data_IF_069267440043
#
_entry.id   IF_069267440043
#
_cell.length_a   1.000
_cell.length_b   1.000
_cell.length_c   1.000
_cell.angle_alpha   90.00
_cell.angle_beta   90.00
_cell.angle_gamma   90.00
#
_symmetry.space_group_name_H-M   'P 1'
#
loop_
_entity.id
_entity.type
_entity.pdbx_description
1 polymer ?
#
# COMPACT_ATOMS: atom_id res chain seq x y z
N UNK A 1 -54.00 -70.07 -55.43
CA UNK A 1 -54.16 -70.51 -53.88
C UNK A 1 -52.43 -71.44 -53.91
N UNK A 2 -52.62 -72.72 -54.25
CA UNK A 2 -50.76 -73.22 -54.46
C UNK A 2 -50.01 -72.41 -55.12
N UNK A 3 -49.93 -71.32 -55.70
CA UNK A 3 -49.03 -70.36 -56.56
C UNK A 3 -48.23 -69.17 -55.36
N UNK A 4 -49.45 -68.82 -55.43
CA UNK A 4 -49.25 -67.82 -54.18
C UNK A 4 -48.37 -68.25 -52.93
N UNK A 5 -48.34 -69.27 -52.32
CA UNK A 5 -47.84 -69.84 -51.14
C UNK A 5 -46.36 -70.35 -51.67
N UNK A 6 -46.29 -70.38 -53.24
CA UNK A 6 -44.63 -71.17 -53.16
C UNK A 6 -43.74 -69.67 -54.00
N UNK A 7 -44.44 -68.69 -54.17
CA UNK A 7 -43.62 -67.48 -54.04
C UNK A 7 -43.31 -66.41 -52.62
N UNK A 8 -44.27 -66.87 -51.52
CA UNK A 8 -44.62 -66.29 -50.04
C UNK A 8 -43.11 -66.93 -49.36
N UNK A 9 -43.67 -68.11 -49.03
CA UNK A 9 -42.50 -69.08 -48.54
C UNK A 9 -41.05 -69.05 -48.25
N UNK A 10 -40.48 -68.66 -49.56
CA UNK A 10 -39.02 -68.16 -49.69
C UNK A 10 -38.61 -67.00 -49.17
N UNK A 11 -40.17 -65.82 -49.48
CA UNK A 11 -39.73 -63.98 -48.81
C UNK A 11 -39.73 -64.25 -47.21
N UNK A 12 -40.37 -64.97 -46.98
CA UNK A 12 -40.60 -65.39 -45.60
C UNK A 12 -39.52 -66.05 -44.56
N UNK A 13 -39.35 -67.13 -45.04
CA UNK A 13 -37.73 -68.00 -44.93
C UNK A 13 -36.66 -66.53 -45.06
N UNK A 14 -36.47 -65.80 -46.19
CA UNK A 14 -35.49 -65.25 -46.39
C UNK A 14 -35.22 -64.04 -45.62
N UNK A 15 -36.64 -63.51 -44.80
CA UNK A 15 -37.20 -62.46 -44.05
C UNK A 15 -36.52 -63.02 -42.42
N UNK A 16 -36.52 -64.52 -42.27
CA UNK A 16 -36.66 -64.40 -41.35
C UNK A 16 -35.01 -65.16 -40.62
N UNK A 17 -34.29 -65.22 -41.87
CA UNK A 17 -32.95 -65.21 -41.56
C UNK A 17 -31.91 -63.85 -41.83
N UNK A 18 -32.69 -63.14 -42.36
CA UNK A 18 -32.26 -61.73 -42.51
C UNK A 18 -32.64 -61.16 -40.69
N UNK A 19 -34.29 -61.69 -40.18
CA UNK A 19 -33.85 -60.92 -38.95
C UNK A 19 -32.92 -61.84 -38.27
N UNK A 20 -32.45 -62.88 -37.95
CA UNK A 20 -31.48 -63.74 -37.42
C UNK A 20 -30.26 -63.25 -37.37
N UNK A 21 -29.82 -62.52 -38.94
CA UNK A 21 -28.71 -61.93 -39.12
C UNK A 21 -28.94 -60.35 -38.18
N UNK A 22 -29.67 -60.04 -38.22
CA UNK A 22 -29.65 -58.44 -37.77
C UNK A 22 -29.56 -58.77 -36.48
N UNK A 23 -30.36 -59.20 -35.60
CA UNK A 23 -30.31 -59.40 -34.32
C UNK A 23 -28.81 -60.41 -33.37
N UNK A 24 -28.12 -60.89 -34.54
CA UNK A 24 -26.71 -61.31 -34.12
C UNK A 24 -25.91 -60.35 -34.31
N UNK A 25 -25.91 -59.20 -35.27
CA UNK A 25 -24.92 -57.97 -35.89
C UNK A 25 -25.24 -57.05 -34.45
N UNK A 26 -26.85 -56.53 -33.90
CA UNK A 26 -27.05 -56.18 -32.89
C UNK A 26 -26.46 -56.69 -31.49
N UNK A 27 -26.58 -58.01 -31.30
CA UNK A 27 -25.88 -58.94 -30.21
C UNK A 27 -24.75 -58.18 -30.05
N UNK A 28 -23.98 -58.57 -30.95
CA UNK A 28 -22.30 -58.37 -31.10
C UNK A 28 -22.01 -56.94 -30.55
N UNK A 29 -23.02 -55.97 -31.27
CA UNK A 29 -22.43 -54.83 -31.06
C UNK A 29 -22.63 -54.39 -29.64
N UNK A 30 -23.78 -54.61 -29.00
CA UNK A 30 -24.67 -54.40 -27.62
C UNK A 30 -23.60 -55.31 -26.24
N UNK A 31 -22.95 -56.11 -26.62
CA UNK A 31 -22.00 -57.52 -25.76
C UNK A 31 -20.45 -56.85 -26.09
N UNK A 32 -20.30 -55.91 -27.26
CA UNK A 32 -19.10 -55.55 -27.59
C UNK A 32 -18.36 -54.83 -26.33
N UNK A 33 -16.86 -55.32 -26.49
CA UNK A 33 -16.26 -54.45 -25.33
C UNK A 33 -15.56 -52.64 -25.99
N UNK A 34 -15.73 -52.56 -26.68
CA UNK A 34 -15.66 -50.86 -27.46
C UNK A 34 -16.94 -49.98 -27.31
N UNK A 35 -18.24 -50.47 -27.92
CA UNK A 35 -19.17 -49.85 -27.25
C UNK A 35 -19.52 -49.60 -25.43
N UNK A 36 -19.02 -50.88 -24.73
CA UNK A 36 -18.95 -50.90 -23.03
C UNK A 36 -18.44 -50.01 -22.78
N UNK A 37 -16.77 -49.46 -23.24
CA UNK A 37 -16.19 -48.71 -23.31
C UNK A 37 -16.02 -47.09 -23.68
N UNK A 38 -16.56 -46.91 -24.10
CA UNK A 38 -17.13 -45.64 -25.17
C UNK A 38 -18.54 -45.32 -24.02
N UNK A 39 -19.25 -46.18 -23.08
CA UNK A 39 -20.30 -45.46 -22.38
C UNK A 39 -19.45 -45.09 -21.42
N UNK A 40 -18.79 -46.19 -20.76
CA UNK A 40 -17.84 -46.10 -19.57
C UNK A 40 -16.84 -44.30 -19.72
N UNK A 41 -16.31 -44.32 -20.88
CA UNK A 41 -15.82 -42.99 -21.28
C UNK A 41 -16.64 -41.88 -20.92
N UNK A 42 -17.77 -41.75 -22.10
CA UNK A 42 -18.71 -40.80 -21.68
C UNK A 42 -19.31 -40.26 -20.38
N UNK A 43 -19.08 -41.52 -19.52
CA UNK A 43 -19.46 -41.22 -18.31
C UNK A 43 -18.83 -40.41 -17.53
N UNK A 44 -17.63 -40.76 -18.04
CA UNK A 44 -16.09 -40.29 -16.97
C UNK A 44 -16.10 -38.49 -17.32
N UNK A 45 -15.75 -38.47 -19.10
CA UNK A 45 -15.73 -37.24 -19.33
C UNK A 45 -17.09 -35.97 -18.87
N UNK A 46 -18.23 -36.98 -19.24
CA UNK A 46 -19.18 -36.34 -18.45
C UNK A 46 -19.44 -35.86 -16.44
N UNK A 47 -18.82 -36.52 -16.15
CA UNK A 47 -18.44 -36.51 -14.49
C UNK A 47 -17.36 -35.47 -14.42
N UNK A 48 -16.33 -35.37 -15.57
CA UNK A 48 -15.13 -34.54 -14.97
C UNK A 48 -15.68 -33.30 -16.01
N UNK A 49 -16.36 -33.31 -16.64
CA UNK A 49 -17.20 -31.83 -17.04
C UNK A 49 -17.96 -31.04 -15.87
N UNK A 50 -18.98 -32.46 -15.46
CA UNK A 50 -20.00 -31.17 -14.20
C UNK A 50 -18.89 -30.54 -13.02
N UNK A 51 -18.06 -31.53 -12.64
CA UNK A 51 -16.50 -30.91 -11.96
C UNK A 51 -16.13 -29.52 -12.09
N UNK A 52 -15.71 -29.53 -13.16
CA UNK A 52 -14.83 -28.26 -14.24
C UNK A 52 -15.96 -27.39 -14.35
N UNK A 53 -17.23 -27.39 -14.69
CA UNK A 53 -18.13 -26.67 -14.67
C UNK A 53 -18.47 -26.34 -13.11
N UNK A 54 -19.00 -26.81 -12.33
CA UNK A 54 -18.61 -26.10 -10.82
C UNK A 54 -17.54 -25.23 -10.59
N UNK A 55 -16.36 -25.80 -10.79
CA UNK A 55 -15.15 -25.14 -10.17
C UNK A 55 -15.50 -23.42 -11.23
N UNK A 56 -15.43 -23.94 -12.43
CA UNK A 56 -15.54 -22.07 -13.29
C UNK A 56 -16.68 -21.59 -12.69
N UNK A 57 -17.86 -22.24 -12.22
CA UNK A 57 -18.69 -21.96 -11.71
C UNK A 57 -18.58 -20.64 -10.29
N UNK A 58 -17.67 -21.39 -9.35
CA UNK A 58 -17.01 -21.00 -8.55
C UNK A 58 -16.12 -19.78 -8.86
N UNK A 59 -15.12 -19.79 -9.51
CA UNK A 59 -14.20 -18.92 -9.79
C UNK A 59 -14.76 -17.30 -10.78
N UNK A 60 -15.93 -17.78 -11.36
CA UNK A 60 -16.61 -16.85 -11.86
C UNK A 60 -17.42 -15.99 -10.94
N UNK A 61 -18.05 -16.56 -10.10
CA UNK A 61 -18.79 -16.36 -9.02
C UNK A 61 -18.04 -15.25 -7.50
N UNK A 62 -16.94 -15.72 -7.16
CA UNK A 62 -16.42 -15.85 -5.92
C UNK A 62 -14.67 -15.01 -6.43
N UNK A 63 -13.98 -15.61 -7.35
CA UNK A 63 -12.47 -15.32 -7.55
C UNK A 63 -12.48 -13.75 -8.47
N UNK A 64 -13.29 -13.97 -9.37
CA UNK A 64 -13.14 -13.24 -10.67
C UNK A 64 -13.54 -11.52 -9.78
N UNK A 65 -15.07 -11.41 -8.91
CA UNK A 65 -15.40 -10.45 -8.68
C UNK A 65 -14.39 -9.83 -7.55
N UNK A 66 -13.77 -10.45 -6.90
CA UNK A 66 -12.96 -10.18 -5.69
C UNK A 66 -11.48 -9.56 -6.36
N UNK A 67 -10.75 -10.19 -7.32
CA UNK A 67 -10.15 -9.38 -8.30
C UNK A 67 -10.25 -8.68 -9.21
N UNK A 68 -11.15 -7.95 -9.59
CA UNK A 68 -11.70 -7.03 -10.27
C UNK A 68 -12.17 -5.67 -8.84
N UNK A 69 -12.37 -5.82 -7.70
CA UNK A 69 -12.59 -5.42 -6.47
C UNK A 69 -11.00 -4.77 -6.43
N UNK A 70 -10.26 -5.66 -5.98
CA UNK A 70 -8.55 -5.66 -5.91
C UNK A 70 -8.29 -4.70 -6.73
N UNK A 71 -8.55 -4.97 -7.93
CA UNK A 71 -7.99 -4.12 -9.24
C UNK A 71 -8.11 -3.02 -8.83
N UNK A 72 -9.94 -2.36 -8.91
CA UNK A 72 -10.50 -1.57 -8.82
C UNK A 72 -9.81 -0.45 -7.78
N UNK A 73 -9.25 -1.12 -6.44
CA UNK A 73 -8.84 -0.32 -5.32
C UNK A 73 -7.31 0.10 -6.29
N UNK A 74 -6.54 -0.62 -6.06
CA UNK A 74 -5.18 -0.64 -6.57
C UNK A 74 -4.83 0.42 -7.75
N UNK A 75 -6.20 0.51 -8.84
CA UNK A 75 -6.10 2.01 -9.13
C UNK A 75 -6.70 3.29 -9.31
N UNK A 76 -7.24 2.75 -7.91
CA UNK A 76 -8.16 3.76 -6.87
C UNK A 76 -6.80 4.70 -6.31
N UNK A 77 -5.88 3.72 -5.49
CA UNK A 77 -4.83 4.06 -4.65
C UNK A 77 -3.96 4.97 -5.88
N UNK A 78 -3.44 4.05 -6.92
CA UNK A 78 -2.45 4.07 -7.73
C UNK A 78 -2.75 6.03 -8.12
N UNK A 79 -3.79 6.29 -9.17
CA UNK A 79 -4.45 7.59 -9.20
C UNK A 79 -4.18 8.71 -7.92
N UNK A 80 -4.60 8.44 -7.15
CA UNK A 80 -4.08 9.02 -6.16
C UNK A 80 -2.86 9.54 -5.37
N UNK A 81 -1.80 8.49 -5.61
CA UNK A 81 -0.56 8.64 -5.85
C UNK A 81 0.10 9.82 -6.87
N UNK A 82 -0.34 9.20 -7.92
CA UNK A 82 -0.44 9.70 -9.15
C UNK A 82 -0.43 11.46 -9.09
N UNK A 83 -1.88 11.08 -8.85
CA UNK A 83 -2.26 12.81 -8.42
C UNK A 83 -1.56 13.65 -7.71
N UNK A 84 -1.31 13.10 -6.31
CA UNK A 84 -0.27 14.10 -5.61
C UNK A 84 0.96 13.96 -5.91
N UNK A 85 1.89 13.05 -6.54
CA UNK A 85 2.99 13.46 -7.15
C UNK A 85 3.19 14.30 -8.11
N UNK A 86 2.17 14.50 -9.01
CA UNK A 86 1.66 15.41 -9.72
C UNK A 86 1.62 16.71 -9.51
N UNK A 87 0.99 16.63 -8.05
CA UNK A 87 1.23 18.37 -7.41
C UNK A 87 2.07 18.85 -6.56
N UNK A 88 3.31 17.45 -6.78
CA UNK A 88 4.53 18.30 -6.15
C UNK A 88 5.48 18.51 -7.03
N UNK A 89 5.52 20.15 -6.64
CA UNK A 89 6.84 21.03 -7.19
C UNK A 89 7.91 20.75 -6.92
N UNK A 90 8.37 19.74 -7.55
CA UNK A 90 10.30 19.25 -7.37
C UNK A 90 10.98 20.69 -7.20
N UNK A 91 10.82 21.34 -8.58
CA UNK A 91 11.71 22.46 -8.83
C UNK A 91 11.28 23.53 -7.54
N UNK A 92 10.69 23.85 -7.02
CA UNK A 92 9.94 24.96 -5.70
C UNK A 92 10.90 24.14 -4.54
N UNK A 93 10.73 22.84 -4.53
CA UNK A 93 11.30 22.29 -3.14
C UNK A 93 12.92 22.13 -3.07
N UNK A 94 12.91 21.72 -4.49
CA UNK A 94 14.91 21.71 -4.58
C UNK A 94 15.09 23.69 -4.06
N UNK A 95 14.70 24.36 -4.92
CA UNK A 95 15.33 25.33 -4.39
C UNK A 95 14.56 25.85 -2.84
N UNK A 96 13.65 24.88 -2.32
CA UNK A 96 13.92 25.68 -1.16
C UNK A 96 14.85 25.16 -0.16
N UNK A 97 14.94 24.22 -0.50
CA UNK A 97 16.43 23.12 -0.10
C UNK A 97 17.30 23.88 -0.63
N UNK A 98 17.57 24.28 -1.42
CA UNK A 98 18.95 25.12 -1.47
C UNK A 98 19.21 26.34 -0.97
N UNK A 99 17.99 27.24 -0.67
CA UNK A 99 18.01 28.31 -0.07
C UNK A 99 18.33 27.99 1.29
N UNK A 100 17.70 27.05 2.35
CA UNK A 100 18.13 26.37 3.13
C UNK A 100 19.47 26.02 3.27
N UNK A 101 19.88 25.22 2.73
CA UNK A 101 21.36 24.85 2.64
C UNK A 101 22.39 25.88 2.90
N UNK A 102 21.84 27.08 1.96
CA UNK A 102 22.81 28.23 2.06
C UNK A 102 22.85 29.08 3.09
N UNK A 103 21.58 29.46 3.69
CA UNK A 103 21.40 30.09 4.67
C UNK A 103 22.25 29.34 6.05
N UNK A 104 21.82 27.97 5.70
CA UNK A 104 22.88 27.34 7.37
C UNK A 104 24.31 27.25 6.84
N UNK A 105 24.77 27.68 5.62
CA UNK A 105 26.16 27.77 5.42
C UNK A 105 26.70 29.02 5.62
N UNK A 106 25.31 29.99 5.63
CA UNK A 106 25.68 31.15 6.23
C UNK A 106 26.34 31.45 7.33
N UNK A 107 25.09 31.40 8.39
CA UNK A 107 24.96 30.99 9.35
C UNK A 107 26.48 30.48 10.38
N UNK A 108 26.52 29.26 9.81
CA UNK A 108 27.40 28.54 9.96
C UNK A 108 28.92 29.09 9.99
N UNK A 109 29.41 29.92 8.85
CA UNK A 109 30.02 30.53 8.32
C UNK A 109 30.58 31.88 9.58
N UNK A 110 29.46 32.57 9.63
CA UNK A 110 29.26 33.47 10.69
C UNK A 110 29.62 33.20 12.00
N UNK A 111 29.02 31.62 12.42
CA UNK A 111 29.92 31.35 13.86
C UNK A 111 30.65 31.11 13.99
N UNK A 112 31.65 30.29 13.12
CA UNK A 112 32.58 29.43 13.05
C UNK A 112 33.77 30.93 12.69
N UNK A 113 33.26 32.05 12.41
CA UNK A 113 34.23 33.30 12.14
C UNK A 113 34.59 33.53 13.23
N UNK A 114 35.87 33.11 14.08
CA UNK A 114 36.77 34.04 15.56
C UNK A 114 36.26 35.14 15.61
N UNK A 115 36.72 36.00 14.28
CA UNK A 115 36.50 37.56 14.14
C UNK A 115 35.22 38.41 13.80
N UNK A 116 34.36 37.75 13.92
CA UNK A 116 32.95 37.96 13.75
C UNK A 116 32.53 38.46 14.86
N UNK A 117 31.47 39.12 15.23
CA UNK A 117 30.74 39.33 16.67
C UNK A 117 30.82 38.33 17.41
N UNK A 118 29.96 37.25 16.83
CA UNK A 118 28.75 35.93 17.38
C UNK A 118 30.64 35.34 18.07
N UNK A 119 31.17 34.98 17.39
CA UNK A 119 32.80 34.54 17.24
C UNK A 119 33.36 34.90 18.19
N UNK A 120 33.80 36.34 18.05
CA UNK A 120 34.49 37.02 19.19
C UNK A 120 33.52 37.06 20.53
N UNK A 121 32.33 37.48 20.89
CA UNK A 121 31.81 36.57 21.64
C UNK A 121 32.11 35.52 22.69
N UNK A 122 31.89 34.41 21.68
CA UNK A 122 32.01 32.44 22.19
C UNK A 122 33.41 32.85 22.71
N UNK A 123 34.26 33.72 22.09
CA UNK A 123 35.88 32.90 22.42
C UNK A 123 36.68 34.15 23.31
N UNK A 124 36.15 35.39 23.81
CA UNK A 124 36.55 36.67 24.62
C UNK A 124 36.96 36.28 25.84
N UNK A 125 37.84 35.53 26.16
CA UNK A 125 38.12 35.36 27.40
C UNK A 125 38.02 36.92 28.16
N UNK A 126 38.62 38.45 28.25
CA UNK A 126 38.38 38.98 28.45
C UNK A 126 36.60 39.35 28.77
N UNK A 127 36.16 39.33 28.16
CA UNK A 127 34.41 39.51 28.34
C UNK A 127 33.59 38.89 29.52
N UNK A 128 34.75 37.83 29.76
CA UNK A 128 34.19 36.44 31.06
C UNK A 128 34.75 36.87 32.26
N UNK A 129 36.18 37.37 32.04
CA UNK A 129 36.90 37.84 33.86
C UNK A 129 36.34 39.98 33.67
N UNK A 130 35.49 40.23 32.86
CA UNK A 130 35.29 41.42 33.03
C UNK A 130 33.70 41.22 33.82
N UNK A 131 32.87 40.25 33.36
CA UNK A 131 31.53 39.55 33.82
C UNK A 131 31.65 39.95 35.40
N UNK A 132 32.77 38.57 35.29
CA UNK A 132 33.02 37.77 36.69
C UNK A 132 33.51 38.61 37.40
N UNK A 133 34.25 39.54 37.27
CA UNK A 133 34.71 41.10 38.33
C UNK A 133 33.44 41.71 38.20
N UNK A 134 32.58 41.95 37.26
CA UNK A 134 31.35 43.12 37.64
C UNK A 134 30.15 42.43 38.61
N UNK A 135 30.15 41.23 38.40
CA UNK A 135 29.46 40.28 39.48
C UNK A 135 30.33 40.75 41.11
N UNK A 136 31.38 40.20 40.64
CA UNK A 136 32.25 40.35 42.23
C UNK A 136 31.74 41.73 42.92
N UNK A 137 31.96 42.81 41.97
CA UNK A 137 31.82 44.42 42.69
C UNK A 137 30.18 44.75 43.19
N UNK A 138 29.35 43.80 42.43
CA UNK A 138 27.96 44.09 42.32
C UNK A 138 27.64 43.60 43.52
N UNK A 139 28.10 42.29 44.25
CA UNK A 139 28.01 41.38 45.29
C UNK A 139 28.93 42.15 46.50
N UNK A 140 30.02 42.46 46.58
CA UNK A 140 30.65 43.58 47.13
C UNK A 140 29.44 44.88 47.50
N UNK A 141 28.98 45.49 46.43
CA UNK A 141 28.22 46.51 46.73
C UNK A 141 26.59 46.24 47.51
N UNK A 142 26.22 44.81 47.15
CA UNK A 142 24.91 44.36 47.55
C UNK A 142 24.67 44.18 49.13
N UNK A 143 26.20 43.55 49.70
CA UNK A 143 26.81 43.65 50.76
C UNK A 143 26.84 44.46 51.62
N UNK A 144 27.39 45.85 50.61
CA UNK A 144 27.78 47.04 51.80
C UNK A 144 26.41 47.42 51.93
N UNK A 145 25.13 47.36 50.94
CA UNK A 145 23.78 47.90 50.84
C UNK A 145 23.50 47.32 52.21
N UNK A 146 23.54 46.32 52.50
CA UNK A 146 22.85 45.37 53.34
C UNK A 146 23.47 45.75 55.15
N UNK A 147 24.53 45.70 54.97
CA UNK A 147 25.29 46.73 56.16
C UNK A 147 25.20 47.61 56.51
N UNK A 148 25.09 49.05 55.64
CA UNK A 148 24.94 50.26 55.56
C UNK A 148 24.02 50.51 54.65
N UNK A 149 22.95 50.27 55.03
CA UNK A 149 21.39 50.73 54.09
C UNK A 149 21.57 52.29 53.93
N UNK A 150 21.58 53.65 55.22
CA UNK A 150 21.47 54.82 55.46
C UNK A 150 22.14 55.41 54.09
N UNK A 151 23.77 55.09 53.81
CA UNK A 151 24.66 55.61 52.84
C UNK A 151 23.63 55.86 51.56
N UNK A 152 22.97 54.81 50.90
CA UNK A 152 22.06 54.41 49.61
C UNK A 152 21.02 54.58 49.12
N UNK A 153 20.24 54.42 50.60
CA UNK A 153 18.38 54.51 51.05
C UNK A 153 17.89 55.64 51.66
N UNK A 154 17.76 56.86 51.22
CA UNK A 154 16.75 57.50 52.04
C UNK A 154 15.84 57.54 51.96
N UNK A 155 14.97 57.27 52.80
CA UNK A 155 13.49 56.87 53.35
C UNK A 155 13.18 58.60 53.76
N UNK A 156 12.51 59.91 52.54
CA UNK A 156 11.99 61.15 52.72
C UNK A 156 10.48 61.11 53.43
N UNK A 157 10.48 60.69 54.60
CA UNK A 157 9.42 60.99 55.28
C UNK A 157 8.06 62.13 54.74
N UNK A 158 8.91 62.90 54.35
CA UNK A 158 7.85 64.31 54.25
C UNK A 158 7.39 64.19 52.89
N UNK A 159 6.02 63.81 53.07
CA UNK A 159 5.28 63.88 51.29
C UNK A 159 5.13 64.96 50.35
N UNK A 160 5.29 65.12 49.56
CA UNK A 160 4.93 66.74 48.69
C UNK A 160 3.77 67.28 49.63
N UNK A 161 4.11 68.24 50.08
CA UNK A 161 3.05 69.33 49.90
C UNK A 161 3.06 69.74 48.96
N UNK A 162 2.11 69.58 48.21
CA UNK A 162 0.95 70.29 47.26
C UNK A 162 1.05 71.60 47.71
N UNK A 163 1.74 72.82 46.60
CA UNK A 163 1.02 73.95 46.13
C UNK A 163 1.19 74.39 44.65
#
# INVERSE_FOLDING_TARGET
>A
MAQLSGELLPKIESISTQADSLLRSVRVLVESNELKNSMSSIEKTTADLAVSSAQLKGLMKNDVPRIMKDVNVLTSDFKQVSGNLKKIDFAATFTSINHTIENLSLITDKVNNPEGTVGMLLNDKNLYIHLNNTASSADKLLIDLRENPKRYVHFSLFGSKSK
#
